data_IF_562668709791
#
_entry.id   IF_562668709791
#
_cell.length_a   1.000
_cell.length_b   1.000
_cell.length_c   1.000
_cell.angle_alpha   90.00
_cell.angle_beta   90.00
_cell.angle_gamma   90.00
#
_symmetry.space_group_name_H-M   'P 1'
#
loop_
_entity.id
_entity.type
_entity.pdbx_description
1 polymer ?
#
# COMPACT_ATOMS: atom_id res chain seq x y z
N UNK A 1 -0.33 -18.56 -7.50
CA UNK A 1 0.31 -18.80 -7.98
C UNK A 1 1.89 -18.48 -6.99
N UNK A 2 2.84 -19.60 -6.77
CA UNK A 2 3.68 -19.20 -6.23
C UNK A 2 4.74 -18.63 -7.13
N UNK A 3 5.55 -17.36 -6.42
CA UNK A 3 6.29 -17.04 -7.10
C UNK A 3 7.96 -17.50 -6.57
N UNK A 4 8.08 -18.08 -8.15
CA UNK A 4 9.36 -18.84 -8.07
C UNK A 4 10.33 -17.67 -8.28
N UNK A 5 11.31 -18.21 -7.05
CA UNK A 5 12.85 -17.18 -7.05
C UNK A 5 13.61 -17.58 -8.59
N UNK A 6 14.26 -17.12 -9.45
CA UNK A 6 15.04 -17.21 -10.26
C UNK A 6 16.37 -16.40 -10.09
N UNK A 7 17.47 -17.06 -9.74
CA UNK A 7 18.97 -16.82 -9.58
C UNK A 7 19.81 -16.82 -10.37
N UNK A 8 19.98 -15.94 -11.05
CA UNK A 8 20.95 -16.17 -12.11
C UNK A 8 22.69 -16.05 -11.32
N UNK A 9 23.65 -16.87 -11.78
CA UNK A 9 24.97 -16.72 -11.61
C UNK A 9 25.48 -15.66 -12.23
N UNK A 10 25.51 -16.15 -13.51
CA UNK A 10 26.50 -15.03 -14.96
C UNK A 10 25.41 -13.96 -15.53
N UNK A 11 26.06 -13.65 -16.18
CA UNK A 11 25.36 -12.78 -17.60
C UNK A 11 24.66 -13.90 -18.71
N UNK A 12 25.67 -15.54 -18.57
CA UNK A 12 25.79 -16.06 -20.08
C UNK A 12 24.81 -16.51 -19.49
N UNK A 13 24.26 -17.23 -18.54
CA UNK A 13 23.10 -17.53 -17.61
C UNK A 13 21.70 -17.24 -18.05
N UNK A 14 21.92 -15.98 -18.02
CA UNK A 14 20.44 -14.71 -17.96
C UNK A 14 20.16 -14.63 -19.48
N UNK A 15 21.70 -14.25 -20.32
CA UNK A 15 21.32 -14.27 -21.87
C UNK A 15 20.85 -15.90 -22.37
N UNK A 16 21.55 -17.05 -21.49
CA UNK A 16 20.77 -18.59 -22.41
C UNK A 16 19.50 -18.36 -22.11
N UNK A 17 18.72 -18.04 -20.90
CA UNK A 17 17.58 -18.22 -20.30
C UNK A 17 16.40 -16.95 -21.12
N UNK A 18 17.08 -15.82 -21.55
CA UNK A 18 16.14 -14.43 -22.80
C UNK A 18 16.05 -15.64 -24.02
N UNK A 19 17.35 -15.91 -24.40
CA UNK A 19 17.54 -16.70 -25.80
C UNK A 19 16.40 -18.00 -26.20
N UNK A 20 15.99 -18.57 -24.73
CA UNK A 20 14.88 -19.35 -25.02
C UNK A 20 13.87 -19.02 -24.72
N UNK A 21 13.65 -18.03 -23.53
CA UNK A 21 12.05 -17.36 -23.68
C UNK A 21 11.74 -16.90 -24.56
N UNK A 22 12.47 -15.69 -25.24
CA UNK A 22 11.91 -14.97 -26.29
C UNK A 22 12.31 -15.32 -28.04
N UNK A 23 13.14 -16.24 -27.96
CA UNK A 23 13.66 -17.03 -29.13
C UNK A 23 14.31 -16.21 -30.26
N UNK A 24 14.88 -14.65 -29.25
CA UNK A 24 16.13 -13.95 -30.00
C UNK A 24 17.40 -14.42 -29.24
N UNK A 25 17.85 -14.58 -30.36
CA UNK A 25 19.19 -15.35 -30.35
C UNK A 25 20.39 -14.72 -29.87
N UNK A 26 20.82 -15.29 -28.89
CA UNK A 26 22.10 -15.13 -27.80
C UNK A 26 23.49 -14.05 -28.29
N UNK A 27 23.75 -14.41 -29.60
CA UNK A 27 24.32 -13.25 -30.84
C UNK A 27 23.99 -12.03 -30.80
N UNK A 28 22.81 -12.18 -30.81
CA UNK A 28 21.57 -10.38 -31.07
C UNK A 28 22.08 -9.81 -29.34
N UNK A 29 21.48 -10.40 -28.62
CA UNK A 29 21.71 -9.69 -27.42
C UNK A 29 22.95 -9.26 -26.80
N UNK A 30 24.33 -10.25 -27.34
CA UNK A 30 25.68 -9.78 -26.78
C UNK A 30 25.95 -8.46 -27.91
N UNK A 31 25.86 -8.62 -28.98
CA UNK A 31 26.04 -7.90 -30.22
C UNK A 31 25.86 -5.95 -30.38
N UNK A 32 24.71 -6.20 -29.93
CA UNK A 32 23.93 -4.87 -30.16
C UNK A 32 23.75 -4.05 -28.64
N UNK A 33 24.48 -3.43 -28.10
CA UNK A 33 24.75 -2.41 -26.54
C UNK A 33 23.60 -1.75 -26.75
N UNK A 34 22.60 -0.98 -27.34
CA UNK A 34 21.25 -0.40 -26.91
C UNK A 34 20.23 -1.70 -26.86
N UNK A 35 20.41 -2.66 -27.96
CA UNK A 35 19.26 -3.56 -27.17
C UNK A 35 19.61 -4.21 -25.96
N UNK A 36 20.68 -4.44 -25.57
CA UNK A 36 20.71 -4.64 -24.02
C UNK A 36 20.38 -4.11 -22.86
N UNK A 37 20.43 -2.78 -22.87
CA UNK A 37 20.43 -1.22 -22.19
C UNK A 37 18.82 -1.67 -22.05
N UNK A 38 18.19 -1.62 -23.29
CA UNK A 38 16.72 -1.54 -22.84
C UNK A 38 16.21 -2.72 -22.68
N UNK A 39 16.89 -4.03 -22.83
CA UNK A 39 16.48 -5.20 -21.96
C UNK A 39 16.76 -5.12 -20.54
N UNK A 40 17.70 -4.97 -20.35
CA UNK A 40 18.21 -4.66 -18.55
C UNK A 40 16.90 -3.70 -18.06
N UNK A 41 16.86 -2.27 -18.47
CA UNK A 41 16.01 -1.75 -18.08
C UNK A 41 14.17 -1.95 -18.12
N UNK A 42 14.24 -2.96 -19.15
CA UNK A 42 12.43 -3.71 -19.03
C UNK A 42 12.63 -4.68 -17.64
N UNK A 43 13.80 -5.26 -17.59
CA UNK A 43 14.09 -6.18 -16.10
C UNK A 43 13.94 -5.80 -15.16
N UNK A 44 14.94 -4.57 -14.75
CA UNK A 44 15.13 -3.40 -13.87
C UNK A 44 13.80 -2.79 -12.97
N UNK A 45 12.68 -2.71 -14.50
CA UNK A 45 11.07 -2.38 -13.91
C UNK A 45 10.27 -3.63 -13.71
N UNK A 46 10.20 -4.49 -14.14
CA UNK A 46 9.74 -5.55 -13.34
C UNK A 46 9.58 -5.85 -12.24
N UNK A 47 8.82 -6.36 -11.24
CA UNK A 47 8.44 -6.36 -9.77
C UNK A 47 9.21 -8.18 -9.05
N UNK A 48 10.27 -8.13 -9.96
CA UNK A 48 11.18 -9.66 -9.45
C UNK A 48 12.56 -9.20 -9.30
N UNK A 49 12.99 -9.91 -8.02
CA UNK A 49 14.27 -9.96 -7.44
C UNK A 49 15.21 -10.18 -8.28
N UNK A 50 15.23 -9.50 -9.51
CA UNK A 50 16.56 -10.03 -10.09
C UNK A 50 18.19 -9.45 -9.81
N UNK A 51 18.26 -10.17 -8.98
CA UNK A 51 20.17 -9.11 -8.20
C UNK A 51 21.02 -9.69 -8.95
N UNK A 52 21.91 -8.72 -9.72
CA UNK A 52 22.97 -9.34 -10.00
C UNK A 52 24.20 -9.16 -8.63
N UNK A 53 25.00 -10.44 -9.16
CA UNK A 53 25.62 -10.89 -7.78
C UNK A 53 27.32 -10.74 -8.25
N UNK A 54 27.76 -9.77 -9.23
CA UNK A 54 29.21 -9.32 -8.95
C UNK A 54 29.06 -8.02 -9.65
N UNK A 55 29.51 -6.95 -9.17
CA UNK A 55 29.90 -5.37 -9.33
C UNK A 55 31.07 -5.82 -10.39
N UNK A 56 31.72 -6.25 -10.02
CA UNK A 56 33.08 -6.37 -10.65
C UNK A 56 33.49 -5.80 -12.45
N UNK A 57 32.58 -6.22 -12.79
CA UNK A 57 32.21 -6.62 -14.85
C UNK A 57 31.35 -5.49 -15.32
N UNK A 58 30.57 -4.27 -14.48
CA UNK A 58 30.16 -3.80 -14.96
C UNK A 58 30.35 -2.22 -15.71
N UNK A 59 30.13 -2.33 -16.81
CA UNK A 59 30.36 -0.91 -17.43
C UNK A 59 30.29 0.44 -16.06
N UNK A 60 30.91 1.47 -16.89
CA UNK A 60 30.65 3.01 -16.11
C UNK A 60 29.50 3.48 -15.78
N UNK A 61 28.73 3.38 -17.11
CA UNK A 61 27.71 4.05 -16.98
C UNK A 61 26.21 2.73 -15.85
N UNK A 62 26.71 1.75 -15.73
CA UNK A 62 25.95 0.45 -15.10
C UNK A 62 26.28 0.82 -13.84
N UNK A 63 27.95 1.06 -13.52
CA UNK A 63 27.80 1.50 -12.31
C UNK A 63 26.95 2.64 -11.01
N UNK A 64 26.95 3.73 -12.42
CA UNK A 64 26.41 4.82 -12.25
C UNK A 64 25.16 4.59 -11.50
N UNK A 65 23.79 3.71 -12.51
CA UNK A 65 22.54 3.18 -12.55
C UNK A 65 22.57 2.47 -11.16
N UNK A 66 23.34 1.49 -11.11
CA UNK A 66 23.86 0.37 -9.97
C UNK A 66 23.77 1.53 -8.15
N UNK A 67 24.61 2.40 -8.55
CA UNK A 67 24.54 3.49 -7.31
C UNK A 67 23.54 4.16 -7.29
N UNK A 68 22.72 4.54 -7.85
CA UNK A 68 21.62 5.53 -7.61
C UNK A 68 20.74 4.49 -7.53
N UNK A 69 20.41 3.47 -7.65
CA UNK A 69 19.45 2.56 -7.51
C UNK A 69 19.47 1.76 -6.04
N UNK A 70 20.98 2.41 -5.58
CA UNK A 70 21.23 1.47 -3.89
C UNK A 70 21.14 2.75 -3.15
N UNK A 71 21.19 3.86 -3.29
CA UNK A 71 21.16 5.12 -2.74
C UNK A 71 19.52 5.58 -2.63
N UNK A 72 19.23 5.32 -3.41
CA UNK A 72 17.03 5.00 -3.50
C UNK A 72 16.76 3.83 -2.24
N UNK A 73 17.58 2.56 -2.10
CA UNK A 73 16.96 1.79 -1.73
C UNK A 73 17.67 1.73 -0.16
N UNK A 74 18.82 2.58 -0.46
CA UNK A 74 19.78 2.71 1.19
C UNK A 74 18.46 4.45 1.68
N UNK A 75 17.85 4.92 0.87
CA UNK A 75 16.53 6.29 1.42
C UNK A 75 15.85 5.40 1.88
N UNK A 76 14.96 4.37 0.87
CA UNK A 76 13.80 3.62 1.45
C UNK A 76 14.08 3.03 2.49
N UNK A 77 15.11 1.95 3.15
CA UNK A 77 15.40 1.55 4.12
C UNK A 77 15.31 2.26 5.26
N UNK A 78 15.92 3.47 5.17
CA UNK A 78 16.39 4.56 6.32
C UNK A 78 15.13 5.46 6.69
N UNK A 79 14.29 5.23 5.99
CA UNK A 79 12.18 5.36 5.96
C UNK A 79 11.78 4.62 6.43
N UNK A 80 11.81 3.02 6.26
CA UNK A 80 10.99 2.08 6.88
C UNK A 80 11.56 2.04 8.34
N UNK A 81 13.23 1.86 8.32
CA UNK A 81 13.91 2.39 9.67
C UNK A 81 13.43 3.49 10.66
N UNK A 82 13.38 4.86 10.43
CA UNK A 82 12.64 5.36 11.15
C UNK A 82 10.92 5.05 10.79
N UNK A 83 10.40 4.61 10.43
CA UNK A 83 8.30 4.67 10.33
C UNK A 83 8.55 3.42 11.69
N UNK A 84 9.52 2.52 11.45
CA UNK A 84 9.46 1.74 12.77
C UNK A 84 9.91 1.81 13.82
N UNK A 85 11.35 2.62 13.70
CA UNK A 85 11.49 3.53 14.94
C UNK A 85 10.03 4.49 15.54
N UNK A 86 9.09 4.85 14.58
CA UNK A 86 7.86 5.80 15.22
C UNK A 86 6.88 4.94 15.94
N UNK A 87 7.15 3.81 15.17
CA UNK A 87 6.01 2.87 15.39
C UNK A 87 6.36 2.11 16.73
N UNK A 88 7.89 1.66 17.26
CA UNK A 88 8.16 1.46 18.36
C UNK A 88 8.26 2.13 19.92
N UNK A 89 8.48 3.88 18.92
CA UNK A 89 8.41 4.77 20.53
C UNK A 89 7.08 5.06 20.27
N UNK A 90 6.39 5.05 19.51
CA UNK A 90 4.54 4.97 19.43
C UNK A 90 4.43 3.97 20.65
N UNK A 91 4.78 2.63 20.12
CA UNK A 91 4.52 1.84 21.12
C UNK A 91 4.64 1.26 22.39
N UNK A 92 6.24 1.95 22.77
CA UNK A 92 6.39 2.02 24.09
C UNK A 92 5.89 3.18 24.89
N UNK A 93 5.65 4.42 24.18
CA UNK A 93 5.29 4.89 24.75
C UNK A 93 3.46 4.97 25.29
N UNK A 94 2.64 4.16 24.36
CA UNK A 94 1.67 3.32 24.75
C UNK A 94 1.72 2.07 26.07
N UNK A 95 2.57 1.38 26.18
CA UNK A 95 2.68 0.88 27.09
C UNK A 95 3.60 1.34 28.47
N UNK A 96 3.54 2.90 28.46
CA UNK A 96 4.00 3.21 29.74
C UNK A 96 2.41 4.25 30.16
N UNK A 97 1.87 4.52 29.32
CA UNK A 97 0.98 5.68 29.08
C UNK A 97 -0.76 4.58 29.74
N UNK A 98 -0.62 3.40 29.94
CA UNK A 98 -1.53 2.45 30.09
C UNK A 98 -2.27 3.02 31.78
N UNK A 99 -1.29 3.65 32.74
CA UNK A 99 -1.42 3.74 33.90
C UNK A 99 -1.41 5.14 34.13
N UNK A 100 -1.83 5.90 32.11
CA UNK A 100 -2.13 7.75 32.61
C UNK A 100 -3.21 7.73 31.40
N UNK A 101 -3.66 6.86 30.39
CA UNK A 101 -4.16 7.03 29.74
C UNK A 101 -5.58 7.59 29.47
N UNK A 102 -6.17 7.43 30.84
CA UNK A 102 -7.48 8.33 30.85
C UNK A 102 -7.41 9.88 31.20
N UNK A 103 -6.60 10.23 31.36
CA UNK A 103 -6.71 11.98 30.98
C UNK A 103 -5.62 12.54 29.66
N UNK A 104 -5.50 12.00 28.21
CA UNK A 104 -4.89 12.58 27.61
C UNK A 104 -5.86 12.38 26.09
N UNK A 105 -6.72 11.97 25.76
CA UNK A 105 -7.81 11.93 24.66
C UNK A 105 -8.33 13.44 24.37
N UNK A 106 -8.29 14.42 25.21
CA UNK A 106 -8.40 15.49 25.57
C UNK A 106 -7.89 16.94 24.62
N UNK A 107 -6.50 16.57 24.01
CA UNK A 107 -5.46 17.65 23.62
C UNK A 107 -5.05 17.05 22.06
N UNK A 108 -6.03 16.91 21.30
CA UNK A 108 -5.96 17.12 19.49
C UNK A 108 -6.88 17.64 19.10
N UNK A 109 -7.40 19.36 19.37
CA UNK A 109 -8.85 19.57 18.59
C UNK A 109 -8.90 18.80 16.61
N UNK A 110 -7.46 18.92 16.26
CA UNK A 110 -7.46 18.31 14.95
C UNK A 110 -8.13 17.02 14.52
N UNK A 111 -8.00 15.74 15.23
CA UNK A 111 -8.14 14.52 15.05
C UNK A 111 -9.60 14.60 14.84
N UNK A 112 -10.66 15.62 16.14
CA UNK A 112 -12.05 15.27 15.97
C UNK A 112 -12.54 16.07 14.31
N UNK A 113 -12.25 17.24 13.93
CA UNK A 113 -12.54 18.03 12.95
C UNK A 113 -11.78 17.15 11.81
N UNK A 114 -11.12 16.57 11.34
CA UNK A 114 -10.52 15.57 10.34
C UNK A 114 -11.64 14.34 10.68
N UNK A 115 -12.24 13.86 11.28
CA UNK A 115 -12.59 12.69 11.66
C UNK A 115 -14.23 13.06 11.64
N UNK A 116 -14.88 14.46 11.51
CA UNK A 116 -15.74 14.89 11.01
C UNK A 116 -16.00 15.14 10.15
N UNK A 117 -15.08 15.63 9.62
CA UNK A 117 -15.15 15.92 8.02
C UNK A 117 -15.11 14.70 7.21
N UNK A 118 -14.54 13.87 7.67
CA UNK A 118 -14.24 12.48 6.83
C UNK A 118 -16.07 11.53 7.24
N UNK A 119 -16.61 11.90 8.45
CA UNK A 119 -17.64 11.15 8.77
C UNK A 119 -18.87 11.97 7.94
N UNK A 120 -18.93 13.19 7.76
CA UNK A 120 -19.70 13.67 7.14
C UNK A 120 -19.89 13.67 5.41
N UNK A 121 -18.28 13.99 4.66
CA UNK A 121 -18.35 12.96 3.58
C UNK A 121 -18.73 11.79 3.19
N UNK A 122 -18.75 10.91 4.09
CA UNK A 122 -19.05 9.71 4.02
C UNK A 122 -20.89 9.38 3.89
N UNK A 123 -21.44 10.74 5.03
CA UNK A 123 -22.90 10.48 4.85
C UNK A 123 -23.44 11.06 3.69
N UNK A 124 -22.60 12.04 3.02
CA UNK A 124 -23.08 12.62 1.57
C UNK A 124 -23.09 11.71 0.41
N UNK A 125 -21.89 10.90 0.21
CA UNK A 125 -21.80 9.66 -0.75
C UNK A 125 -22.86 8.69 -0.28
N UNK A 126 -23.03 8.04 0.97
CA UNK A 126 -24.05 7.22 0.88
C UNK A 126 -25.31 7.98 0.49
N UNK A 127 -25.86 8.96 0.81
CA UNK A 127 -27.06 9.83 0.28
C UNK A 127 -27.66 10.35 -1.13
N UNK A 128 -25.77 10.54 -1.87
CA UNK A 128 -25.85 10.94 -3.06
C UNK A 128 -26.10 9.65 -4.04
N UNK A 129 -25.56 7.88 -3.32
CA UNK A 129 -25.45 6.48 -4.09
C UNK A 129 -27.27 6.26 -4.18
N UNK A 130 -27.89 6.46 -2.55
CA UNK A 130 -29.19 6.28 -2.65
C UNK A 130 -30.48 7.24 -3.00
N UNK A 131 -29.52 8.24 -4.11
CA UNK A 131 -30.24 9.44 -4.68
C UNK A 131 -31.75 8.39 -5.64
N UNK A 132 -31.49 7.45 -5.98
CA UNK A 132 -32.05 6.86 -7.17
C UNK A 132 -33.03 5.57 -6.90
N UNK A 133 -33.07 5.54 -5.32
CA UNK A 133 -33.34 4.79 -4.80
C UNK A 133 -32.22 3.85 -3.09
N UNK A 134 -33.00 3.24 -2.48
CA UNK A 134 -31.97 3.22 -1.15
C UNK A 134 -31.32 1.35 -1.48
N UNK A 135 -29.92 2.03 -1.61
CA UNK A 135 -29.13 0.47 -1.98
C UNK A 135 -28.62 0.88 -0.90
N UNK A 136 -28.08 1.46 0.37
CA UNK A 136 -26.88 1.34 0.88
C UNK A 136 -27.78 1.75 2.51
N UNK A 137 -28.14 1.06 3.30
CA UNK A 137 -28.38 1.17 4.78
C UNK A 137 -27.98 1.17 5.85
N UNK A 138 -27.78 1.97 6.55
CA UNK A 138 -26.74 2.12 7.43
C UNK A 138 -28.51 1.93 8.51
N UNK A 139 -27.58 0.40 9.42
CA UNK A 139 -28.70 0.09 10.58
C UNK A 139 -27.82 0.72 11.89
N UNK A 140 -28.11 1.41 12.36
CA UNK A 140 -27.49 2.24 13.69
C UNK A 140 -28.25 0.87 14.85
N UNK A 141 -29.12 0.03 14.87
CA UNK A 141 -29.07 -1.05 16.14
C UNK A 141 -28.10 -1.60 15.86
N UNK A 142 -28.12 -2.40 14.74
CA UNK A 142 -27.54 -3.74 14.56
C UNK A 142 -25.56 -3.10 14.45
N UNK A 143 -25.80 -1.96 14.89
CA UNK A 143 -24.28 -1.41 14.05
C UNK A 143 -23.53 -1.59 13.12
N UNK A 144 -24.63 -1.33 11.52
CA UNK A 144 -23.82 -2.20 10.45
C UNK A 144 -24.42 -1.20 9.18
N UNK A 145 -23.24 -1.75 7.86
CA UNK A 145 -23.70 -0.49 6.65
C UNK A 145 -24.40 -1.94 6.05
N UNK A 146 -25.58 -2.18 4.97
CA UNK A 146 -26.06 -3.58 4.60
C UNK A 146 -26.23 -2.47 3.25
N UNK A 147 -25.55 -3.08 1.91
CA UNK A 147 -25.80 -3.25 0.53
C UNK A 147 -27.12 -3.88 -0.35
N UNK A 148 -27.74 -3.49 -0.13
CA UNK A 148 -29.00 -4.09 -1.08
C UNK A 148 -29.20 -4.53 -1.92
N UNK A 149 -27.97 -3.85 -2.75
CA UNK A 149 -27.92 -4.44 -4.22
C UNK A 149 -26.82 -5.60 -4.14
N UNK A 150 -26.12 -5.99 -3.00
CA UNK A 150 -25.47 -7.38 -3.38
C UNK A 150 -26.71 -8.48 -2.32
N UNK A 151 -25.96 -9.68 -3.08
CA UNK A 151 -26.75 -11.24 -2.15
C UNK A 151 -26.98 -11.41 -0.59
N UNK A 152 -27.92 -11.73 0.04
CA UNK A 152 -28.02 -11.31 1.46
C UNK A 152 -26.99 -11.89 2.40
N UNK A 153 -25.91 -12.86 1.89
CA UNK A 153 -25.07 -13.50 2.47
C UNK A 153 -23.43 -12.25 2.49
N UNK A 154 -23.47 -11.64 1.36
CA UNK A 154 -22.46 -10.56 1.70
C UNK A 154 -22.95 -9.35 1.62
N UNK A 155 -24.55 -8.78 1.67
CA UNK A 155 -24.85 -7.41 2.18
C UNK A 155 -24.23 -6.61 3.28
N UNK A 156 -23.01 -7.22 4.23
CA UNK A 156 -22.58 -6.16 5.07
C UNK A 156 -21.73 -5.87 4.78
N UNK A 157 -21.85 -4.46 4.21
CA UNK A 157 -20.18 -3.70 3.80
C UNK A 157 -19.36 -3.57 4.62
N UNK A 158 -19.48 -2.85 6.13
CA UNK A 158 -18.83 -2.03 7.27
C UNK A 158 -20.03 -3.21 8.65
N UNK A 159 -19.19 -4.02 9.57
CA UNK A 159 -19.94 -4.09 10.77
C UNK A 159 -19.11 -3.72 12.19
N UNK A 160 -19.90 -3.78 13.34
CA UNK A 160 -19.05 -3.70 14.73
C UNK A 160 -18.31 -2.65 15.04
N UNK A 161 -17.46 -2.57 16.20
CA UNK A 161 -17.09 -1.86 17.20
C UNK A 161 -16.35 -0.62 16.14
N UNK A 162 -15.86 -0.67 15.01
CA UNK A 162 -14.99 0.26 14.00
C UNK A 162 -16.39 0.75 13.38
N UNK A 163 -17.73 0.67 13.45
CA UNK A 163 -18.81 1.58 13.16
C UNK A 163 -19.56 2.39 14.20
N UNK A 164 -19.06 1.77 15.39
CA UNK A 164 -19.51 2.92 16.76
C UNK A 164 -19.61 4.32 16.40
N UNK A 165 -18.11 5.03 16.41
CA UNK A 165 -18.05 5.85 16.16
C UNK A 165 -19.47 7.31 14.99
N UNK A 166 -19.21 6.12 14.01
CA UNK A 166 -19.74 6.86 12.90
C UNK A 166 -20.94 7.34 13.03
N UNK A 167 -21.83 5.92 13.74
CA UNK A 167 -23.32 6.21 14.19
C UNK A 167 -23.50 6.82 14.92
N UNK A 168 -22.80 7.07 16.10
CA UNK A 168 -22.71 8.22 17.39
C UNK A 168 -22.74 9.53 16.83
N UNK A 169 -22.11 9.72 16.01
CA UNK A 169 -21.66 11.23 15.19
C UNK A 169 -23.08 11.63 14.19
N UNK A 170 -23.56 10.22 13.31
CA UNK A 170 -24.96 10.29 12.78
C UNK A 170 -25.89 10.68 13.47
N UNK A 171 -26.34 10.37 14.79
CA UNK A 171 -27.16 10.71 16.20
C UNK A 171 -27.19 12.13 16.28
N UNK A 172 -25.66 12.71 16.36
CA UNK A 172 -25.35 13.52 17.06
C UNK A 172 -26.03 15.00 15.86
N UNK A 173 -25.54 14.65 14.60
CA UNK A 173 -26.27 15.33 13.36
C UNK A 173 -27.63 15.52 13.48
N UNK A 174 -27.83 14.14 13.30
CA UNK A 174 -29.58 14.41 12.90
C UNK A 174 -30.05 14.81 14.22
N UNK A 175 -29.67 15.12 15.32
CA UNK A 175 -30.13 15.90 16.66
C UNK A 175 -30.00 17.34 16.55
N UNK A 176 -29.03 17.97 15.76
CA UNK A 176 -28.42 19.04 15.18
C UNK A 176 -29.60 19.52 14.34
N UNK A 177 -30.09 19.05 13.22
CA UNK A 177 -30.82 19.07 12.04
C UNK A 177 -32.15 19.13 12.16
N UNK A 178 -32.53 19.23 13.40
CA UNK A 178 -34.00 19.11 13.78
C UNK A 178 -34.11 20.62 14.81
#
# INVERSE_FOLDING_TARGET
MSIQKMVFVNLIELIAYISHQTTIYRTSLKRNQNYYKLLMNYWLSLPFECKFTKIENLDNDMLKAVSINLQLENSNLKNQVSLLNKSLSTKLSSNFEVAKSEDRLIQNENWYIAYTDTARVLKSVIDRINQLGEILIIDPNLGQIIDLSASPNNNVVAKGNILKPFITYLHKLDKQEQ
#
